data_IF_540697064750
#
_entry.id   IF_540697064750
#
_cell.length_a   1.000
_cell.length_b   1.000
_cell.length_c   1.000
_cell.angle_alpha   90.00
_cell.angle_beta   90.00
_cell.angle_gamma   90.00
#
_symmetry.space_group_name_H-M   'P 1'
#
loop_
_entity.id
_entity.type
_entity.pdbx_description
1 polymer ?
#
# COMPACT_ATOMS: atom_id res chain seq x y z
N UNK A 1 -14.65 17.14 -40.95
CA UNK A 1 -14.61 15.59 -40.31
C UNK A 1 -14.05 15.80 -38.92
N UNK A 2 -15.07 15.54 -38.06
CA UNK A 2 -14.53 15.20 -36.69
C UNK A 2 -13.37 14.30 -36.55
N UNK A 3 -12.18 14.24 -36.30
CA UNK A 3 -11.86 13.42 -35.70
C UNK A 3 -12.28 12.58 -34.31
N UNK A 4 -12.71 11.62 -34.19
CA UNK A 4 -13.53 11.23 -33.49
C UNK A 4 -12.53 11.43 -31.93
N UNK A 5 -12.89 11.70 -30.59
CA UNK A 5 -11.47 11.92 -29.69
C UNK A 5 -11.55 10.46 -29.47
N UNK A 6 -11.99 9.16 -29.84
CA UNK A 6 -11.35 7.53 -30.03
C UNK A 6 -10.22 7.27 -30.57
N UNK A 7 -9.93 7.82 -31.37
CA UNK A 7 -9.16 8.10 -32.48
C UNK A 7 -8.17 8.82 -32.24
N UNK A 8 -7.80 9.63 -30.92
CA UNK A 8 -6.59 10.47 -30.63
C UNK A 8 -4.96 9.00 -29.91
N UNK A 9 -3.97 9.35 -30.98
CA UNK A 9 -2.99 8.41 -30.68
C UNK A 9 -2.40 8.90 -28.81
N UNK A 10 -2.59 9.56 -28.88
CA UNK A 10 -2.20 10.22 -27.60
C UNK A 10 -2.98 9.46 -26.31
N UNK A 11 -2.38 9.26 -25.22
CA UNK A 11 -2.89 8.87 -23.49
C UNK A 11 -2.58 9.98 -23.10
N UNK A 12 -4.32 10.48 -22.50
CA UNK A 12 -4.38 11.59 -21.67
C UNK A 12 -5.29 11.82 -20.65
N UNK A 13 -4.63 12.01 -19.47
CA UNK A 13 -5.91 11.58 -18.27
C UNK A 13 -6.93 12.51 -18.35
N UNK A 14 -7.34 13.05 -19.04
CA UNK A 14 -8.70 13.69 -19.58
C UNK A 14 -9.72 12.83 -19.98
N UNK A 15 -8.92 12.22 -21.45
CA UNK A 15 -9.68 11.31 -21.97
C UNK A 15 -10.02 9.88 -21.36
N UNK A 16 -8.86 9.35 -20.52
CA UNK A 16 -9.07 8.54 -19.57
C UNK A 16 -10.59 8.57 -18.62
N UNK A 17 -10.56 9.62 -17.77
CA UNK A 17 -11.31 10.25 -16.91
C UNK A 17 -13.01 10.11 -17.42
N UNK A 18 -13.13 11.30 -18.70
CA UNK A 18 -14.32 11.47 -19.76
C UNK A 18 -15.00 9.77 -19.40
N UNK A 19 -14.02 8.92 -19.90
CA UNK A 19 -13.94 7.14 -20.27
C UNK A 19 -14.54 6.45 -19.42
N UNK A 20 -14.32 6.75 -18.08
CA UNK A 20 -14.42 6.26 -16.61
C UNK A 20 -16.13 7.19 -16.22
N UNK A 21 -16.13 8.19 -16.15
CA UNK A 21 -17.24 8.91 -15.99
C UNK A 21 -18.54 8.34 -16.73
N UNK A 22 -18.47 7.89 -17.95
CA UNK A 22 -19.25 7.38 -18.34
C UNK A 22 -19.41 5.84 -18.29
N UNK A 23 -19.27 4.87 -17.03
CA UNK A 23 -18.95 3.91 -16.65
C UNK A 23 -19.90 3.69 -15.34
N UNK A 24 -19.49 4.89 -14.63
CA UNK A 24 -19.93 5.16 -13.04
C UNK A 24 -21.34 5.63 -12.62
N UNK A 25 -21.74 5.17 -12.09
CA UNK A 25 -23.03 5.47 -11.50
C UNK A 25 -22.95 6.57 -10.46
N UNK A 26 -24.04 7.22 -9.67
CA UNK A 26 -24.17 8.80 -9.03
C UNK A 26 -23.01 8.90 -8.47
N UNK A 27 -22.43 7.56 -7.55
CA UNK A 27 -21.03 8.11 -6.45
C UNK A 27 -19.86 9.18 -7.25
N UNK A 28 -19.82 8.66 -8.51
CA UNK A 28 -18.52 9.08 -9.43
C UNK A 28 -17.65 8.42 -8.88
N UNK A 29 -16.34 8.98 -9.16
CA UNK A 29 -15.15 8.49 -9.03
C UNK A 29 -14.08 8.87 -7.47
N UNK A 30 -15.16 9.22 -6.45
CA UNK A 30 -14.22 9.77 -5.53
C UNK A 30 -13.77 11.02 -5.19
N UNK A 31 -13.02 10.82 -3.82
CA UNK A 31 -11.63 11.93 -3.84
C UNK A 31 -10.75 11.79 -5.10
N UNK A 32 -10.12 13.21 -5.31
CA UNK A 32 -9.63 13.43 -6.65
C UNK A 32 -8.16 13.05 -6.59
N UNK A 33 -7.89 12.50 -5.17
CA UNK A 33 -6.00 12.32 -4.75
C UNK A 33 -5.50 11.11 -5.96
N UNK A 34 -6.31 10.38 -7.13
CA UNK A 34 -5.95 9.99 -8.20
C UNK A 34 -5.53 10.68 -9.25
N UNK A 35 -5.73 12.38 -9.46
CA UNK A 35 -5.85 12.67 -10.11
C UNK A 35 -3.90 13.30 -11.31
N UNK A 36 -3.43 13.67 -10.14
CA UNK A 36 -2.42 14.42 -10.34
C UNK A 36 -1.48 13.18 -10.82
N UNK A 37 -1.43 11.76 -9.64
CA UNK A 37 -0.73 10.26 -10.51
C UNK A 37 -1.05 9.86 -11.84
N UNK A 38 -2.28 10.25 -11.93
CA UNK A 38 -3.01 9.64 -13.15
C UNK A 38 -2.27 10.79 -14.80
N UNK A 39 -1.86 11.93 -13.68
CA UNK A 39 -1.72 12.64 -15.12
C UNK A 39 -0.15 12.51 -15.53
N UNK A 40 0.99 12.22 -14.01
CA UNK A 40 2.18 11.94 -14.35
C UNK A 40 2.34 10.67 -15.08
N UNK A 41 1.22 9.83 -14.76
CA UNK A 41 1.75 8.45 -15.63
C UNK A 41 1.51 8.37 -17.28
N UNK A 42 0.50 9.69 -17.36
CA UNK A 42 -0.42 9.58 -18.88
C UNK A 42 0.74 10.12 -19.37
N UNK A 43 1.52 11.23 -18.83
CA UNK A 43 2.56 11.90 -19.71
C UNK A 43 3.78 10.64 -19.83
N UNK A 44 4.05 10.08 -18.56
CA UNK A 44 5.49 9.36 -19.48
C UNK A 44 5.06 7.90 -20.40
N UNK A 45 3.37 7.46 -20.11
CA UNK A 45 2.95 6.44 -20.83
C UNK A 45 3.30 6.89 -22.74
N UNK A 46 2.70 8.20 -22.90
CA UNK A 46 3.02 9.12 -23.86
C UNK A 46 4.38 9.31 -24.38
N UNK A 47 5.52 9.64 -23.99
CA UNK A 47 6.40 10.38 -24.10
C UNK A 47 7.52 9.44 -23.48
N UNK A 48 7.64 8.42 -23.39
CA UNK A 48 8.75 7.64 -22.45
C UNK A 48 8.87 5.72 -23.05
N UNK A 49 7.33 5.82 -23.05
CA UNK A 49 6.94 3.59 -23.57
C UNK A 49 6.91 3.21 -24.67
N UNK A 50 6.91 4.50 -25.62
CA UNK A 50 7.54 4.24 -27.01
C UNK A 50 5.92 2.82 -27.67
N UNK A 51 4.89 2.88 -27.27
CA UNK A 51 3.85 2.42 -27.19
C UNK A 51 2.93 1.81 -28.49
N UNK A 52 2.89 0.87 -29.23
CA UNK A 52 2.55 0.14 -30.36
C UNK A 52 1.06 0.77 -30.37
N UNK A 53 0.08 1.34 -31.61
CA UNK A 53 -1.07 1.02 -31.81
C UNK A 53 -2.00 0.54 -31.02
N UNK A 54 -1.43 -0.79 -30.76
CA UNK A 54 -2.81 -1.76 -30.13
C UNK A 54 -2.14 -1.73 -28.43
N UNK A 55 -0.77 -1.26 -28.38
CA UNK A 55 -0.78 -0.88 -27.07
C UNK A 55 -1.24 -0.28 -26.59
N UNK A 56 -1.23 1.25 -26.80
CA UNK A 56 -1.86 2.48 -26.57
C UNK A 56 -3.82 2.31 -26.37
N UNK A 57 -4.13 1.47 -27.29
CA UNK A 57 -5.28 1.10 -27.06
C UNK A 57 -5.93 -0.26 -25.40
N UNK A 58 -4.70 -0.98 -24.93
CA UNK A 58 -4.95 -1.85 -24.23
C UNK A 58 -4.78 -1.16 -23.19
N UNK A 59 -3.59 -0.28 -23.45
CA UNK A 59 -3.37 0.68 -21.72
C UNK A 59 -4.33 1.22 -21.60
N UNK A 60 -4.96 2.66 -22.59
CA UNK A 60 -5.87 3.34 -21.98
C UNK A 60 -7.22 2.88 -21.42
N UNK A 61 -7.41 1.46 -21.98
CA UNK A 61 -8.29 0.42 -21.63
C UNK A 61 -7.92 0.11 -20.19
N UNK A 62 -7.14 -0.25 -19.49
CA UNK A 62 -6.81 -0.86 -18.27
C UNK A 62 -6.66 0.64 -17.32
N UNK A 63 -6.07 2.01 -17.94
CA UNK A 63 -6.26 3.22 -17.18
C UNK A 63 -7.50 3.15 -16.76
N UNK A 64 -8.58 3.44 -17.36
CA UNK A 64 -10.00 3.40 -17.53
C UNK A 64 -10.27 2.03 -16.64
N UNK A 65 -10.24 0.99 -16.75
CA UNK A 65 -10.53 -0.01 -15.90
C UNK A 65 -10.85 -0.02 -14.11
N UNK A 66 -9.33 1.21 -14.32
CA UNK A 66 -8.53 1.13 -13.16
C UNK A 66 -9.52 2.01 -12.32
N UNK A 67 -9.63 3.29 -13.00
CA UNK A 67 -10.24 4.21 -12.57
C UNK A 67 -12.01 4.25 -11.99
N UNK A 68 -13.00 3.27 -13.24
CA UNK A 68 -13.82 2.62 -12.54
C UNK A 68 -13.71 1.77 -11.36
N UNK A 69 -12.45 1.08 -11.19
CA UNK A 69 -12.70 0.01 -10.25
C UNK A 69 -12.54 0.80 -8.92
N UNK A 70 -11.78 1.74 -8.82
CA UNK A 70 -11.97 3.35 -7.71
C UNK A 70 -13.35 3.61 -7.52
N UNK A 71 -14.11 3.51 -7.90
CA UNK A 71 -15.69 4.07 -7.47
C UNK A 71 -16.07 2.63 -6.54
N UNK A 72 -15.67 1.48 -6.66
CA UNK A 72 -15.73 0.36 -5.82
C UNK A 72 -15.10 0.13 -4.07
N UNK A 73 -14.18 1.60 -4.28
CA UNK A 73 -13.61 1.66 -2.82
C UNK A 73 -13.82 2.37 -1.81
N UNK A 74 -14.96 1.62 -1.47
CA UNK A 74 -15.49 2.18 0.43
C UNK A 74 -14.15 2.20 1.30
N UNK A 75 -14.62 3.65 1.91
CA UNK A 75 -14.31 3.16 3.12
C UNK A 75 -14.83 2.33 4.06
N UNK A 76 -14.23 1.99 4.94
CA UNK A 76 -14.74 1.02 6.14
C UNK A 76 -14.57 1.84 7.12
N UNK A 77 -14.93 1.35 8.48
CA UNK A 77 -14.31 2.36 9.60
C UNK A 77 -13.10 1.78 9.87
N UNK A 78 -12.36 2.66 10.31
CA UNK A 78 -11.20 2.51 10.58
C UNK A 78 -10.76 1.12 11.57
N UNK A 79 -9.91 0.23 11.58
CA UNK A 79 -9.41 -0.26 12.61
C UNK A 79 -8.14 -0.09 13.20
N UNK A 80 -7.11 -0.34 14.11
CA UNK A 80 -5.91 -0.52 13.79
C UNK A 80 -5.51 -1.29 13.47
N UNK A 81 -4.38 -1.02 12.57
CA UNK A 81 -3.63 -1.94 12.23
C UNK A 81 -2.43 -2.23 12.74
N UNK A 82 -2.01 -3.37 13.52
CA UNK A 82 -0.82 -4.21 14.08
C UNK A 82 0.09 -4.47 13.26
N UNK A 83 0.01 -4.94 12.17
CA UNK A 83 0.81 -5.13 11.27
C UNK A 83 0.50 -4.71 9.83
N UNK A 84 2.10 -4.29 9.39
CA UNK A 84 2.44 -3.80 7.99
C UNK A 84 3.34 -4.74 7.21
N UNK A 85 3.36 -5.60 6.09
CA UNK A 85 4.09 -6.31 5.37
C UNK A 85 4.01 -5.89 4.19
N UNK A 86 5.93 -5.77 4.11
CA UNK A 86 6.64 -5.28 3.04
C UNK A 86 7.67 -5.41 2.46
N UNK A 87 8.28 -5.86 1.37
CA UNK A 87 9.31 -5.93 1.24
C UNK A 87 9.79 -5.95 -0.68
N UNK A 88 10.50 -6.55 -1.01
CA UNK A 88 11.11 -6.41 -2.74
C UNK A 88 9.94 -7.55 -3.10
N UNK A 89 9.62 -8.85 -2.76
CA UNK A 89 8.97 -9.97 -3.74
C UNK A 89 7.25 -9.36 -3.26
N UNK A 90 6.83 -9.23 -4.24
CA UNK A 90 5.73 -8.99 -4.18
C UNK A 90 4.51 -10.24 -3.99
N UNK A 91 5.60 -11.68 -4.34
CA UNK A 91 4.90 -13.09 -4.26
C UNK A 91 4.76 -13.17 -2.80
N UNK A 92 6.03 -12.87 -2.22
CA UNK A 92 6.44 -13.63 -0.51
C UNK A 92 5.46 -12.95 0.11
N UNK A 93 5.43 -11.34 -0.36
CA UNK A 93 4.52 -10.10 0.73
C UNK A 93 2.90 -10.78 0.27
N UNK A 94 2.74 -11.16 -0.26
CA UNK A 94 0.96 -11.52 -0.57
C UNK A 94 0.97 -13.10 0.23
N UNK A 95 1.34 -14.00 -0.01
CA UNK A 95 1.67 -14.86 0.61
C UNK A 95 1.73 -14.68 2.04
N UNK A 96 2.80 -14.04 2.45
CA UNK A 96 2.63 -13.90 4.42
C UNK A 96 1.24 -12.88 4.80
N UNK A 97 0.89 -12.26 4.09
CA UNK A 97 -0.09 -11.53 4.54
C UNK A 97 -1.51 -12.54 4.44
N UNK A 98 -1.51 -13.05 3.88
CA UNK A 98 -2.74 -14.36 3.50
C UNK A 98 -1.96 -15.45 4.72
N UNK A 99 -1.65 -15.28 5.30
CA UNK A 99 -0.95 -16.45 6.09
C UNK A 99 -1.63 -16.19 7.07
N UNK A 100 -0.94 -14.74 7.42
CA UNK A 100 -1.48 -14.23 8.95
C UNK A 100 -3.25 -14.63 9.22
N UNK A 101 -3.45 -14.26 8.07
CA UNK A 101 -5.29 -14.27 8.40
C UNK A 101 -6.11 -12.89 8.21
N UNK A 102 -6.82 -12.10 7.62
CA UNK A 102 -8.02 -11.08 7.87
C UNK A 102 -7.24 -10.28 7.00
N UNK A 103 -5.46 -10.53 6.64
CA UNK A 103 -4.69 -9.32 6.28
C UNK A 103 -5.18 -8.79 5.11
N UNK A 104 -5.38 -7.43 4.70
CA UNK A 104 -5.69 -7.03 2.82
C UNK A 104 -4.63 -6.41 2.21
N UNK A 105 -4.45 -7.13 0.84
CA UNK A 105 -3.95 -6.32 0.39
C UNK A 105 -3.85 -5.27 -0.34
N UNK A 106 -3.07 -4.55 -0.31
CA UNK A 106 -3.10 -2.94 -0.29
C UNK A 106 -2.18 -3.11 -2.05
N UNK A 107 -2.17 -3.93 -2.86
CA UNK A 107 -1.75 -3.88 -4.70
C UNK A 107 -2.76 -2.85 -4.94
N UNK A 108 -4.11 -3.38 -4.82
CA UNK A 108 -5.75 -2.79 -5.55
C UNK A 108 -5.20 -1.31 -5.28
N UNK A 109 -5.49 -0.66 -3.87
CA UNK A 109 -5.38 0.74 -3.23
C UNK A 109 -4.11 1.22 -4.31
N UNK A 110 -3.53 0.43 -4.14
CA UNK A 110 -1.85 1.80 -4.75
C UNK A 110 -2.37 1.37 -6.43
N UNK A 111 -2.65 0.27 -7.11
CA UNK A 111 -2.87 0.25 -8.38
C UNK A 111 -3.90 1.98 -8.53
N UNK A 112 -5.65 1.29 -8.15
CA UNK A 112 -6.88 2.37 -8.28
C UNK A 112 -6.23 3.70 -7.78
N UNK A 113 -5.23 4.36 -7.17
CA UNK A 113 -4.79 5.29 -7.25
C UNK A 113 -3.48 6.01 -8.08
N UNK A 114 -3.43 5.00 -8.80
CA UNK A 114 -2.27 5.22 -9.90
C UNK A 114 -1.06 5.37 -8.97
N UNK A 115 -0.61 5.47 -8.25
CA UNK A 115 0.14 5.55 -7.92
C UNK A 115 0.51 3.61 -6.76
N UNK A 116 1.85 3.18 -8.19
CA UNK A 116 2.52 1.65 -7.89
C UNK A 116 3.65 1.20 -8.84
N UNK A 117 4.44 1.13 -8.01
CA UNK A 117 5.80 0.12 -8.64
C UNK A 117 5.46 -0.67 -9.81
N UNK A 118 4.13 -1.22 -9.16
CA UNK A 118 4.18 -2.33 -10.57
C UNK A 118 3.43 -1.51 -11.80
N UNK A 119 3.49 -0.44 -12.27
CA UNK A 119 3.13 0.37 -13.52
C UNK A 119 4.77 0.42 -13.97
N UNK A 120 5.84 0.46 -13.28
CA UNK A 120 7.28 0.37 -13.77
C UNK A 120 7.51 -0.86 -14.33
N UNK A 121 6.63 -2.04 -13.78
CA UNK A 121 7.24 -3.11 -14.05
C UNK A 121 6.24 -3.38 -15.78
N UNK A 122 5.50 -2.76 -15.75
CA UNK A 122 4.32 -2.99 -16.85
C UNK A 122 5.00 -2.00 -18.36
N UNK A 123 5.58 -0.92 -17.48
CA UNK A 123 6.23 0.18 -18.90
C UNK A 123 7.16 0.69 -18.71
N UNK A 124 7.91 1.56 -19.22
CA UNK A 124 9.07 2.44 -19.34
C UNK A 124 8.71 3.57 -18.74
N UNK A 125 8.30 3.82 -18.01
CA UNK A 125 8.08 5.44 -17.03
C UNK A 125 8.68 5.88 -16.23
N UNK A 126 10.27 5.71 -16.69
CA UNK A 126 11.39 6.61 -15.36
C UNK A 126 10.60 7.76 -14.94
N UNK A 127 10.24 8.57 -15.38
CA UNK A 127 9.65 10.53 -15.09
C UNK A 127 8.62 9.83 -13.98
N UNK A 128 7.84 9.10 -14.31
CA UNK A 128 6.71 8.56 -13.43
C UNK A 128 7.49 8.10 -12.11
N UNK A 129 8.46 7.18 -12.10
CA UNK A 129 8.77 6.75 -10.94
C UNK A 129 9.59 7.54 -9.60
N UNK A 130 10.26 8.85 -10.70
CA UNK A 130 10.59 9.80 -9.68
C UNK A 130 9.60 10.50 -9.19
N UNK A 131 8.98 10.69 -9.91
CA UNK A 131 7.19 11.63 -9.51
C UNK A 131 6.95 10.98 -8.23
N UNK A 132 6.44 9.51 -8.14
CA UNK A 132 5.89 9.06 -6.98
C UNK A 132 7.12 8.81 -6.56
N UNK A 133 8.14 9.03 -6.57
CA UNK A 133 9.50 9.17 -5.04
C UNK A 133 9.07 10.23 -4.22
N UNK A 134 8.44 11.44 -4.54
CA UNK A 134 8.30 11.98 -3.51
C UNK A 134 7.12 12.30 -2.46
N UNK A 135 6.67 13.22 -1.79
CA UNK A 135 5.73 13.26 -0.73
C UNK A 135 4.18 13.20 -0.96
N UNK A 136 4.20 12.71 -2.00
CA UNK A 136 2.66 12.64 -2.69
C UNK A 136 1.69 11.77 -2.19
N UNK A 137 2.28 10.77 -1.14
CA UNK A 137 1.58 9.42 -0.92
C UNK A 137 1.47 9.24 0.24
N UNK A 138 1.75 9.87 1.31
CA UNK A 138 1.20 9.71 2.79
C UNK A 138 0.07 10.14 3.04
N UNK A 139 -1.23 10.91 2.36
CA UNK A 139 -2.34 10.50 2.37
C UNK A 139 -2.97 9.50 1.00
N UNK A 140 -2.55 8.54 0.61
CA UNK A 140 -2.80 7.29 0.11
C UNK A 140 -2.27 6.50 1.34
N UNK A 141 -1.34 6.31 1.86
CA UNK A 141 -0.84 5.44 3.00
C UNK A 141 -1.84 5.62 4.14
N UNK A 142 -2.39 6.37 4.01
CA UNK A 142 -3.08 7.28 5.60
C UNK A 142 -4.79 6.78 5.17
N UNK A 143 -4.91 6.44 3.78
CA UNK A 143 -6.30 5.96 3.40
C UNK A 143 -6.25 3.87 3.70
N UNK A 144 -5.43 3.77 3.27
CA UNK A 144 -4.95 1.75 3.44
C UNK A 144 -5.20 1.71 4.95
N UNK A 145 -3.73 2.37 5.71
CA UNK A 145 -3.72 2.16 7.24
C UNK A 145 -5.18 2.30 7.80
N UNK A 146 -5.39 1.13 8.27
CA UNK A 146 -6.57 0.81 8.70
C UNK A 146 -7.92 0.56 8.49
N UNK A 147 -7.48 0.21 7.29
CA UNK A 147 -8.41 -0.80 6.62
C UNK A 147 -8.34 -2.39 7.10
N UNK A 148 -7.47 -2.85 7.90
CA UNK A 148 -7.07 -4.33 8.26
C UNK A 148 -6.22 -4.10 9.62
N UNK A 149 -6.25 -5.14 10.12
CA UNK A 149 -5.31 -5.45 11.15
C UNK A 149 -4.36 -5.97 10.85
N UNK A 150 -4.06 -6.11 9.68
CA UNK A 150 -2.61 -6.80 8.78
C UNK A 150 -2.84 -5.90 7.61
N UNK A 151 -1.88 -5.14 6.93
CA UNK A 151 -1.86 -4.61 5.56
C UNK A 151 -0.38 -5.04 5.04
N UNK A 152 -0.80 -5.72 3.78
CA UNK A 152 0.59 -6.00 3.32
C UNK A 152 0.52 -5.34 1.64
N UNK A 153 1.87 -5.29 1.38
CA UNK A 153 1.84 -4.23 -0.05
C UNK A 153 3.88 -4.60 -0.23
N UNK A 154 4.56 -4.48 -1.28
CA UNK A 154 6.08 -3.83 -1.61
C UNK A 154 5.73 -2.67 -1.60
N UNK A 155 4.56 -2.12 -2.10
CA UNK A 155 4.63 -0.13 -2.37
C UNK A 155 5.09 0.46 -1.15
N UNK A 156 4.22 -0.24 0.39
CA UNK A 156 4.50 0.22 1.47
C UNK A 156 6.67 0.73 1.84
N UNK A 157 6.85 -0.24 1.16
CA UNK A 157 8.79 -0.41 1.30
C UNK A 157 9.46 0.81 1.07
N UNK A 158 8.80 1.99 0.25
CA UNK A 158 9.13 3.84 -0.26
C UNK A 158 8.71 4.30 0.79
N UNK A 159 7.65 4.03 1.25
CA UNK A 159 7.21 5.21 2.16
C UNK A 159 7.06 4.58 4.05
N UNK A 160 8.05 3.78 4.24
CA UNK A 160 7.76 3.36 5.88
C UNK A 160 7.84 4.23 6.74
N UNK A 161 8.27 5.45 6.66
CA UNK A 161 7.59 7.25 7.60
C UNK A 161 6.53 7.68 7.33
N UNK A 162 6.01 7.46 6.79
CA UNK A 162 4.81 7.98 6.28
C UNK A 162 3.53 6.27 6.94
N UNK A 163 4.06 5.64 7.03
CA UNK A 163 3.42 4.32 7.33
C UNK A 163 3.23 4.21 9.01
N UNK A 164 4.99 4.86 9.75
CA UNK A 164 4.88 5.13 11.00
C UNK A 164 4.42 5.93 11.72
N UNK A 165 3.95 7.21 11.24
CA UNK A 165 3.11 8.37 10.78
C UNK A 165 1.78 8.25 11.50
N UNK A 166 1.20 7.39 10.71
CA UNK A 166 -0.49 7.10 10.36
C UNK A 166 -0.12 6.12 11.69
N UNK A 167 0.16 5.02 11.15
CA UNK A 167 0.00 3.75 12.49
C UNK A 167 1.68 3.59 13.01
N UNK A 168 1.28 4.19 14.44
CA UNK A 168 3.22 4.09 15.11
C UNK A 168 3.13 3.51 16.16
N UNK A 169 1.99 2.56 16.34
CA UNK A 169 1.56 0.95 17.35
C UNK A 169 1.92 0.00 16.63
N UNK A 170 1.98 0.33 14.87
CA UNK A 170 2.33 -1.22 14.06
C UNK A 170 3.85 -1.68 13.94
N UNK A 171 3.40 -2.70 13.70
CA UNK A 171 4.60 -3.76 13.66
C UNK A 171 5.31 -4.11 12.22
N UNK A 172 6.39 -3.40 11.66
CA UNK A 172 6.66 -3.12 10.22
C UNK A 172 7.81 -4.18 10.02
N UNK A 173 6.93 -5.42 9.36
CA UNK A 173 8.09 -6.66 8.71
C UNK A 173 8.22 -6.83 7.39
N UNK A 174 9.44 -6.65 7.27
CA UNK A 174 10.05 -6.95 5.65
C UNK A 174 10.37 -8.10 5.40
N UNK A 175 9.85 -8.26 3.94
CA UNK A 175 9.97 -9.63 3.69
C UNK A 175 11.64 -9.46 2.64
N UNK A 176 12.74 -9.94 3.39
CA UNK A 176 13.81 -9.69 2.62
C UNK A 176 14.03 -10.64 1.60
N UNK A 177 14.58 -10.27 0.49
CA UNK A 177 14.69 -10.93 -0.42
C UNK A 177 15.93 -11.16 -1.25
N UNK A 178 16.80 -11.69 -1.58
CA UNK A 178 18.24 -12.13 -2.22
C UNK A 178 17.88 -11.07 -3.90
N UNK A 179 18.69 -9.73 -3.76
CA UNK A 179 18.08 -9.19 -4.53
C UNK A 179 18.69 -9.27 -5.78
N UNK A 180 20.15 -10.20 -5.99
CA UNK A 180 20.81 -10.61 -7.16
C UNK A 180 19.92 -11.43 -7.92
N UNK A 181 19.27 -12.54 -7.17
CA UNK A 181 18.36 -13.56 -7.67
C UNK A 181 16.98 -12.79 -8.08
N UNK A 182 16.60 -12.09 -7.40
CA UNK A 182 15.50 -11.19 -7.53
C UNK A 182 15.22 -10.06 -9.15
N UNK A 183 16.05 -9.91 -9.20
CA UNK A 183 16.66 -9.02 -10.24
C UNK A 183 16.63 -9.42 -11.25
N UNK A 184 16.95 -10.98 -11.49
CA UNK A 184 17.11 -11.65 -12.80
C UNK A 184 15.42 -12.44 -13.10
N UNK A 185 14.35 -12.36 -11.98
CA UNK A 185 13.28 -12.46 -12.08
C UNK A 185 12.33 -11.82 -12.28
N UNK A 186 12.40 -10.59 -11.74
CA UNK A 186 11.95 -8.95 -11.99
C UNK A 186 12.09 -8.51 -13.44
N UNK A 187 13.34 -8.37 -14.03
CA UNK A 187 13.97 -7.87 -15.36
C UNK A 187 13.13 -8.52 -15.99
N UNK A 188 12.94 -10.06 -16.52
CA UNK A 188 12.55 -10.92 -17.31
C UNK A 188 10.65 -10.34 -17.36
N UNK A 189 10.44 -10.09 -15.75
CA UNK A 189 8.52 -10.52 -16.26
C UNK A 189 8.64 -8.79 -16.48
N UNK A 190 9.17 -7.82 -16.27
CA UNK A 190 9.37 -6.45 -16.98
C UNK A 190 9.50 -6.17 -18.24
N UNK A 191 10.58 -6.95 -18.77
CA UNK A 191 10.87 -6.83 -20.60
C UNK A 191 9.78 -7.58 -21.21
N UNK A 192 9.41 -8.59 -20.52
CA UNK A 192 8.24 -9.55 -20.98
C UNK A 192 6.71 -8.80 -20.69
N UNK A 193 6.60 -7.68 -19.92
CA UNK A 193 5.45 -7.20 -20.29
C UNK A 193 5.57 -5.80 -20.95
N UNK A 194 6.29 -5.35 -21.14
CA UNK A 194 6.69 -4.23 -22.01
C UNK A 194 6.75 -5.00 -23.52
N UNK A 195 7.37 -5.60 -23.86
CA UNK A 195 7.55 -6.24 -25.33
C UNK A 195 6.09 -6.42 -25.83
N UNK A 196 4.97 -6.76 -25.41
CA UNK A 196 3.65 -7.20 -25.67
C UNK A 196 3.10 -5.58 -26.33
N UNK A 197 3.15 -4.55 -25.80
CA UNK A 197 2.17 -3.17 -26.00
C UNK A 197 3.66 -2.54 -26.96
N UNK A 198 4.85 -2.47 -26.36
CA UNK A 198 6.18 -1.34 -26.82
C UNK A 198 6.54 -1.78 -27.94
N UNK A 199 7.79 -0.86 -29.16
CA UNK A 199 8.12 -1.08 -30.07
C UNK A 199 9.02 -0.95 -29.57
N UNK A 200 10.15 -0.76 -28.47
CA UNK A 200 11.37 -0.93 -28.60
C UNK A 200 11.84 -1.02 -26.59
N UNK A 201 12.01 -2.14 -27.01
CA UNK A 201 12.62 -2.78 -25.45
C UNK A 201 13.72 -3.13 -25.36
N UNK A 202 14.55 -3.32 -24.79
CA UNK A 202 16.31 -3.49 -23.95
C UNK A 202 16.46 -3.86 -22.76
N UNK A 203 16.57 -5.29 -23.13
CA UNK A 203 16.70 -6.28 -21.81
C UNK A 203 17.72 -6.20 -20.83
N UNK A 204 18.63 -5.42 -21.19
CA UNK A 204 19.88 -5.08 -20.88
C UNK A 204 19.42 -4.15 -20.05
N UNK A 205 18.92 -2.89 -20.78
CA UNK A 205 18.40 -1.49 -19.91
C UNK A 205 17.59 -1.91 -18.73
N UNK A 206 16.68 -2.58 -19.22
CA UNK A 206 15.64 -3.04 -17.97
C UNK A 206 16.14 -3.84 -17.06
N UNK A 207 17.35 -4.73 -17.04
CA UNK A 207 17.77 -5.33 -16.11
C UNK A 207 19.08 -4.17 -15.50
N UNK A 208 19.35 -3.67 -16.25
CA UNK A 208 20.13 -2.21 -14.83
C UNK A 208 19.03 -1.44 -14.20
N UNK A 209 18.18 -1.50 -15.14
CA UNK A 209 17.15 -0.20 -14.05
C UNK A 209 16.98 -0.80 -12.95
N UNK A 210 16.19 -2.63 -12.99
CA UNK A 210 15.91 -3.19 -11.94
C UNK A 210 17.40 -2.96 -11.22
N UNK A 211 17.84 -3.96 -11.31
CA UNK A 211 19.62 -4.05 -10.45
C UNK A 211 19.46 -2.69 -9.51
N UNK A 212 19.29 -1.24 -10.07
CA UNK A 212 19.23 -0.02 -9.68
C UNK A 212 18.02 0.07 -8.57
N UNK A 213 17.27 0.17 -9.14
CA UNK A 213 15.67 0.28 -8.02
C UNK A 213 15.63 -0.21 -7.10
N UNK A 214 15.75 -1.91 -7.05
CA UNK A 214 15.58 -3.04 -6.27
C UNK A 214 16.64 -2.29 -5.13
N UNK A 215 18.08 -2.09 -5.51
CA UNK A 215 18.98 -1.82 -4.48
C UNK A 215 18.67 -0.06 -3.55
N UNK A 216 17.88 0.45 -4.83
CA UNK A 216 18.05 1.96 -3.68
C UNK A 216 16.46 1.57 -3.15
N UNK A 217 15.74 0.54 -3.11
CA UNK A 217 14.23 0.63 -2.15
C UNK A 217 15.00 -0.24 -1.04
N UNK A 218 16.22 -1.06 -0.84
CA UNK A 218 16.72 -2.29 -0.20
C UNK A 218 17.49 -0.85 0.96
N UNK A 219 18.40 -0.36 -0.05
CA UNK A 219 19.20 0.43 1.11
C UNK A 219 18.17 1.63 2.18
N UNK A 220 17.05 2.49 2.03
CA UNK A 220 15.90 2.54 2.24
C UNK A 220 15.65 2.07 3.64
N UNK A 221 14.98 0.88 2.90
CA UNK A 221 14.67 -0.27 4.29
C UNK A 221 15.34 -0.52 5.10
N UNK A 222 16.84 -0.28 4.84
CA UNK A 222 18.01 -0.89 6.04
C UNK A 222 17.95 0.14 6.62
N UNK A 223 17.49 1.92 6.24
CA UNK A 223 18.25 3.30 7.03
C UNK A 223 16.77 3.19 7.64
N UNK A 224 15.60 3.11 7.32
CA UNK A 224 14.08 3.02 8.07
C UNK A 224 14.13 2.19 9.21
N UNK A 225 15.19 1.46 10.08
CA UNK A 225 15.12 0.17 10.25
C UNK A 225 13.88 -0.55 11.32
N UNK A 226 13.51 -1.91 9.87
CA UNK A 226 12.39 -2.53 10.08
C UNK A 226 12.24 -2.81 11.60
N UNK A 227 10.55 -3.72 12.04
CA UNK A 227 10.98 -4.10 13.39
C UNK A 227 11.21 -5.54 13.29
N UNK A 228 10.57 -6.21 12.10
CA UNK A 228 11.06 -7.27 11.99
C UNK A 228 11.46 -7.75 10.76
N UNK A 229 12.17 -8.53 10.34
CA UNK A 229 12.91 -9.14 8.95
C UNK A 229 12.61 -10.42 8.88
N UNK A 230 11.96 -11.10 7.89
CA UNK A 230 11.52 -12.59 7.51
C UNK A 230 12.49 -12.67 6.04
N UNK A 231 12.90 -13.82 5.96
CA UNK A 231 13.46 -13.82 4.40
C UNK A 231 12.01 -14.24 3.73
N UNK A 232 12.19 -14.35 1.92
CA UNK A 232 11.13 -14.74 1.36
C UNK A 232 11.16 -15.79 0.91
N UNK A 233 12.38 -16.74 0.98
CA UNK A 233 12.45 -17.95 1.02
C UNK A 233 12.10 -19.25 1.97
N UNK A 234 12.08 -18.81 3.21
CA UNK A 234 11.33 -18.95 4.45
C UNK A 234 10.08 -18.94 4.25
N UNK A 235 9.56 -17.81 4.10
CA UNK A 235 8.10 -17.39 3.68
C UNK A 235 7.57 -18.23 2.11
N UNK A 236 8.15 -18.66 1.44
CA UNK A 236 7.62 -19.14 0.03
C UNK A 236 7.63 -20.14 0.61
N UNK A 237 8.52 -21.32 1.34
CA UNK A 237 8.69 -22.49 1.60
C UNK A 237 7.63 -23.21 2.66
N UNK A 238 7.57 -21.98 3.62
CA UNK A 238 6.22 -21.98 4.14
C UNK A 238 5.76 -20.81 4.72
N UNK A 239 4.50 -20.03 4.37
CA UNK A 239 4.11 -18.90 4.91
C UNK A 239 3.82 -19.18 6.13
N UNK A 240 2.90 -19.91 6.47
CA UNK A 240 1.62 -20.59 7.81
C UNK A 240 2.94 -20.74 8.66
N UNK A 241 4.09 -21.49 8.42
CA UNK A 241 4.98 -21.68 9.72
C UNK A 241 5.70 -20.45 9.89
N UNK A 242 5.78 -19.35 8.75
CA UNK A 242 6.85 -18.18 8.85
C UNK A 242 5.62 -17.06 9.99
N UNK A 243 4.38 -16.97 9.48
CA UNK A 243 3.25 -16.56 10.03
C UNK A 243 2.79 -16.76 11.61
N UNK A 244 3.12 -17.35 12.07
CA UNK A 244 2.91 -18.50 13.32
C UNK A 244 4.06 -17.82 14.42
N UNK A 245 5.33 -17.45 13.68
CA UNK A 245 6.49 -16.82 14.38
C UNK A 245 6.14 -15.35 14.89
N UNK A 246 5.25 -14.95 13.98
CA UNK A 246 5.20 -12.99 14.19
C UNK A 246 3.92 -12.77 15.10
N UNK A 247 3.81 -11.22 15.67
CA UNK A 247 2.86 -10.69 16.69
C UNK A 247 1.54 -11.57 15.94
N UNK A 248 0.20 -11.98 16.87
CA UNK A 248 -1.01 -11.90 16.30
C UNK A 248 -1.62 -10.45 16.25
N UNK A 249 -2.13 -10.44 14.93
CA UNK A 249 -3.44 -8.92 15.04
C UNK A 249 -4.40 -9.43 16.56
N UNK A 250 -4.57 -7.67 16.96
CA UNK A 250 -5.63 -8.34 18.10
C UNK A 250 -7.26 -7.00 17.01
N UNK A 251 -6.44 -6.57 16.18
CA UNK A 251 -7.57 -5.84 15.60
C UNK A 251 -8.82 -4.69 16.30
N UNK A 252 -8.72 -4.65 17.60
CA UNK A 252 -8.84 -3.57 18.18
C UNK A 252 -9.20 -2.61 17.39
N UNK A 253 -10.50 -2.06 17.81
CA UNK A 253 -10.62 -0.22 17.03
C UNK A 253 -9.65 0.47 17.74
N UNK A 254 -9.27 2.14 17.27
CA UNK A 254 -8.10 2.37 18.05
C UNK A 254 -9.08 2.99 18.90
N UNK A 255 -8.84 3.42 20.30
CA UNK A 255 -9.84 3.90 21.44
C UNK A 255 -9.83 5.02 21.04
N UNK A 256 -11.20 5.17 21.81
CA UNK A 256 -12.07 5.91 22.07
C UNK A 256 -11.34 6.71 23.16
N UNK A 257 -9.70 6.92 23.39
CA UNK A 257 -9.08 7.53 24.99
C UNK A 257 -9.91 8.46 25.60
N UNK A 258 -10.84 7.95 26.24
CA UNK A 258 -11.23 8.50 27.53
C UNK A 258 -10.35 9.08 28.56
N UNK A 259 -9.34 10.04 29.05
CA UNK A 259 -8.84 9.60 29.49
C UNK A 259 -8.45 9.32 31.09
N UNK A 260 -8.07 8.15 31.08
CA UNK A 260 -8.26 7.39 32.47
C UNK A 260 -7.82 8.22 33.63
N UNK A 261 -8.81 8.68 34.27
CA UNK A 261 -8.51 9.90 35.65
C UNK A 261 -7.99 9.42 36.51
N UNK A 262 -7.28 9.71 36.93
CA UNK A 262 -5.88 9.04 38.22
C UNK A 262 -6.83 8.63 39.41
N UNK A 263 -7.26 7.35 39.59
CA UNK A 263 -8.09 6.67 40.63
C UNK A 263 -6.86 5.73 41.63
N UNK A 264 -5.59 5.65 41.91
CA UNK A 264 -4.70 4.66 42.65
C UNK A 264 -5.29 5.12 43.92
N UNK A 265 -6.37 3.98 44.30
CA UNK A 265 -6.66 3.43 45.81
C UNK A 265 -5.78 2.60 46.44
N UNK A 266 -5.11 2.61 46.96
CA UNK A 266 -4.30 1.37 47.36
C UNK A 266 -4.73 0.55 48.60
N UNK A 267 -5.49 -0.53 48.16
CA UNK A 267 -5.67 -1.51 49.27
C UNK A 267 -4.74 -2.36 50.00
N UNK A 268 -4.31 -1.48 50.95
CA UNK A 268 -3.45 -2.26 51.92
C UNK A 268 -4.09 -2.54 53.06
N UNK A 269 -4.55 -3.98 53.33
CA UNK A 269 -4.92 -3.86 54.54
C UNK A 269 -4.25 -4.24 56.18
N UNK A 270 -3.92 -3.34 57.18
CA UNK A 270 -3.98 -3.28 58.30
C UNK A 270 -4.93 -2.78 59.58
N UNK A 271 -5.68 -3.18 60.50
CA UNK A 271 -6.33 -2.76 61.25
C UNK A 271 -6.14 -2.54 62.62
N UNK A 272 -6.39 -1.70 63.38
CA UNK A 272 -6.58 -2.01 64.80
C UNK A 272 -7.79 -0.87 65.20
N UNK A 273 -8.39 -1.07 66.66
CA UNK A 273 -9.35 -0.27 67.23
C UNK A 273 -9.03 0.75 68.17
N UNK A 274 -9.50 1.64 68.38
CA UNK A 274 -10.33 1.43 69.63
C UNK A 274 -11.26 2.85 70.00
N UNK A 275 -12.92 2.41 69.91
CA UNK A 275 -13.62 3.41 70.75
C UNK A 275 -13.49 5.12 70.96
N UNK A 276 -14.84 5.79 70.61
CA UNK A 276 -15.44 5.72 71.72
C UNK A 276 -16.86 6.63 71.47
N UNK A 277 -17.84 6.52 71.78
CA UNK A 277 -19.39 7.61 72.05
C UNK A 277 -19.64 8.27 70.79
N UNK A 278 -20.77 9.08 70.51
CA UNK A 278 -22.72 8.49 71.51
C UNK A 278 -23.21 9.74 70.40
N UNK A 279 -24.77 10.35 69.93
CA UNK A 279 -25.30 9.08 71.15
C UNK A 279 -26.65 9.32 70.06
N UNK A 280 -27.71 8.52 70.48
CA UNK A 280 -29.26 8.38 69.82
C UNK A 280 -29.60 9.44 68.98
N UNK A 281 -30.75 9.16 67.83
CA UNK A 281 -31.84 9.93 67.61
C UNK A 281 -32.58 8.93 66.16
N UNK A 282 -33.91 8.64 67.01
CA UNK A 282 -34.86 7.89 65.72
C UNK A 282 -36.22 8.75 66.24
N UNK A 283 -37.16 8.03 65.30
CA UNK A 283 -37.61 8.80 64.42
C UNK A 283 -39.46 9.57 64.70
N UNK A 284 -39.46 10.39 63.79
CA UNK A 284 -41.21 10.39 63.60
C UNK A 284 -41.21 10.70 62.07
#
# INVERSE_FOLDING_TARGET
MTRRLLDRPEIVAHDVVTRALHQVTEDGLGDMEWAAPLEALTRSLDTETHLTVSGRRRTRRQLVDLLVARSSNRREPPVATDLVITGLDDGAVEALTHALGGGTNARPRFETSFVSRRFEEQWHVPAYAEWCSGEQLDALISSIVGESPVIGGVDFAEHLPAVRATAPGAVIVVVESDIDSFTGVLSKRSASARRRYSSDVDDAKVGRYWRWRLRSIAERLADDAPDIVVRAEDVIADPITTARKLPKPTGERPGTGEPDGPNRVFGLQRGVSVSSSAQFGRPA
#
